data_IF_018142787013
#
_entry.id   IF_018142787013
#
_cell.length_a   1.000
_cell.length_b   1.000
_cell.length_c   1.000
_cell.angle_alpha   90.00
_cell.angle_beta   90.00
_cell.angle_gamma   90.00
#
_symmetry.space_group_name_H-M   'P 1'
#
loop_
_entity.id
_entity.type
_entity.pdbx_description
1 polymer ?
#
# COMPACT_ATOMS: atom_id res chain seq x y z
N UNK A 1 23.54 3.40 -10.71
CA UNK A 1 23.12 3.50 -9.49
C UNK A 1 22.70 2.31 -9.05
N UNK A 2 22.57 1.12 -8.67
CA UNK A 2 21.75 0.25 -8.26
C UNK A 2 20.97 0.37 -6.58
N UNK A 3 19.83 0.84 -6.76
CA UNK A 3 18.81 1.17 -5.47
C UNK A 3 18.36 -0.16 -4.64
N UNK A 4 19.04 -0.64 -3.90
CA UNK A 4 18.43 -2.16 -2.85
C UNK A 4 17.59 -1.23 -2.09
N UNK A 5 16.27 -2.37 -2.25
CA UNK A 5 14.95 -2.15 -1.01
C UNK A 5 15.52 -3.48 -0.02
N UNK A 6 15.75 -3.40 1.09
CA UNK A 6 16.12 -4.18 2.27
C UNK A 6 15.37 -5.07 2.77
N UNK A 7 13.50 -4.43 2.84
CA UNK A 7 12.53 -5.02 3.33
C UNK A 7 11.57 -4.93 2.47
N UNK A 8 11.66 -5.51 1.41
CA UNK A 8 10.72 -5.07 0.21
C UNK A 8 11.15 -6.32 -0.58
N UNK A 9 9.46 -6.93 -0.77
CA UNK A 9 9.87 -8.24 -1.88
C UNK A 9 9.74 -7.46 -3.04
N UNK A 10 11.09 -8.26 -4.39
CA UNK A 10 10.77 -8.25 -5.58
C UNK A 10 9.41 -7.60 -6.45
N UNK A 11 9.04 -8.54 -6.22
CA UNK A 11 7.13 -8.28 -6.19
C UNK A 11 6.56 -7.18 -6.24
N UNK A 12 6.47 -6.45 -5.08
CA UNK A 12 5.75 -5.26 -4.37
C UNK A 12 7.15 -4.14 -5.52
N UNK A 13 8.38 -4.44 -5.67
CA UNK A 13 9.04 -3.50 -6.51
C UNK A 13 8.28 -3.43 -8.00
N UNK A 14 7.83 -4.21 -8.35
CA UNK A 14 7.50 -4.80 -9.69
C UNK A 14 6.06 -3.83 -10.30
N UNK A 15 5.30 -4.27 -8.59
CA UNK A 15 3.73 -3.84 -8.71
C UNK A 15 4.10 -2.27 -8.58
N UNK A 16 4.88 -1.50 -7.84
CA UNK A 16 5.28 0.20 -8.11
C UNK A 16 5.81 0.76 -9.72
N UNK A 17 6.60 -0.52 -9.85
CA UNK A 17 6.90 0.54 -11.20
C UNK A 17 5.55 0.42 -12.11
N UNK A 18 5.20 -0.73 -12.46
CA UNK A 18 3.86 -1.04 -13.05
C UNK A 18 3.06 0.17 -13.01
N UNK A 19 2.73 0.34 -11.69
CA UNK A 19 1.82 1.25 -11.13
C UNK A 19 2.78 2.82 -11.29
N UNK A 20 3.70 3.00 -11.53
CA UNK A 20 4.25 4.13 -12.24
C UNK A 20 3.88 4.58 -13.57
N UNK A 21 4.29 3.66 -14.41
CA UNK A 21 3.47 3.28 -15.48
C UNK A 21 2.61 3.53 -16.34
N UNK A 22 1.61 2.95 -15.62
CA UNK A 22 0.18 3.30 -15.91
C UNK A 22 -0.69 3.20 -15.23
N UNK A 23 -0.17 4.09 -14.11
CA UNK A 23 -1.37 4.60 -13.02
C UNK A 23 -2.51 3.69 -12.27
N UNK A 24 -2.16 2.38 -12.43
CA UNK A 24 -3.36 1.20 -12.18
C UNK A 24 -2.57 0.04 -11.46
N UNK A 25 -2.96 -0.30 -10.00
CA UNK A 25 -2.30 -1.52 -9.33
C UNK A 25 -3.50 -1.98 -8.55
N UNK A 26 -3.18 -3.52 -8.17
CA UNK A 26 -4.49 -3.99 -8.06
C UNK A 26 -3.74 -4.24 -6.37
N UNK A 27 -4.74 -4.15 -5.73
CA UNK A 27 -4.43 -4.04 -4.13
C UNK A 27 -5.17 -5.04 -3.70
N UNK A 28 -4.71 -5.75 -2.50
CA UNK A 28 -5.31 -7.21 -2.33
C UNK A 28 -5.20 -7.11 -0.80
N UNK A 29 -5.82 -7.94 0.26
CA UNK A 29 -5.27 -8.14 1.56
C UNK A 29 -3.85 -8.46 1.77
N UNK A 30 -2.98 -9.51 0.74
CA UNK A 30 -1.53 -10.08 0.55
C UNK A 30 -0.78 -8.91 0.56
N UNK A 31 -0.90 -8.32 -0.24
CA UNK A 31 0.02 -6.57 -0.69
C UNK A 31 -0.39 -5.66 -0.07
N UNK A 32 -1.46 -5.22 0.41
CA UNK A 32 -1.63 -3.63 0.90
C UNK A 32 -0.27 -2.93 1.85
N UNK A 33 -0.49 -3.95 2.96
CA UNK A 33 0.58 -3.48 3.75
C UNK A 33 2.01 -3.26 3.10
N UNK A 34 3.00 -4.12 2.18
CA UNK A 34 4.05 -3.76 1.90
C UNK A 34 3.99 -2.84 0.68
N UNK A 35 2.72 -2.92 -0.03
CA UNK A 35 2.36 -1.04 -1.16
C UNK A 35 2.60 -0.11 -0.19
N UNK A 36 1.78 -0.28 0.43
CA UNK A 36 1.66 0.67 1.65
C UNK A 36 2.63 1.70 1.94
N UNK A 37 3.48 0.50 3.19
CA UNK A 37 5.13 0.79 3.23
C UNK A 37 5.87 1.75 2.27
N UNK A 38 5.88 0.81 1.19
CA UNK A 38 6.30 1.29 -0.15
C UNK A 38 6.08 2.42 -0.61
N UNK A 39 4.77 3.00 -1.12
CA UNK A 39 4.06 4.17 -1.38
C UNK A 39 4.05 5.34 -0.65
N UNK A 40 4.59 5.00 0.42
CA UNK A 40 4.99 6.23 1.73
C UNK A 40 6.52 6.31 1.38
N UNK A 41 7.43 5.61 1.65
CA UNK A 41 8.44 5.83 1.27
C UNK A 41 9.01 6.72 -0.14
N UNK A 42 8.25 6.20 -1.23
CA UNK A 42 8.34 6.94 -2.51
C UNK A 42 7.49 8.09 -2.45
N UNK A 43 6.58 8.50 -1.74
CA UNK A 43 5.80 9.23 -1.79
C UNK A 43 4.89 9.52 -2.29
N UNK A 44 4.53 8.28 -3.09
CA UNK A 44 2.99 8.18 -4.12
C UNK A 44 1.71 8.67 -2.94
N UNK A 45 1.33 9.58 -2.71
CA UNK A 45 0.51 10.00 -2.35
C UNK A 45 -0.62 9.45 -2.45
N UNK A 46 -1.40 9.15 -3.59
CA UNK A 46 -2.60 8.70 -4.30
C UNK A 46 -2.69 7.17 -4.18
N UNK A 47 -1.18 6.49 -4.33
CA UNK A 47 -1.52 5.27 -4.03
C UNK A 47 -1.09 4.64 -2.62
N UNK A 48 -0.86 5.50 -1.72
CA UNK A 48 -0.75 5.66 -0.25
C UNK A 48 -2.50 5.71 0.09
N UNK A 49 -3.12 6.72 -0.68
CA UNK A 49 -4.36 6.86 -0.26
C UNK A 49 -5.17 5.61 -0.36
N UNK A 50 -5.50 5.31 -1.87
CA UNK A 50 -5.85 3.72 -2.19
C UNK A 50 -5.91 2.67 -1.44
N UNK A 51 -4.17 2.67 -0.81
CA UNK A 51 -4.36 1.47 -0.27
C UNK A 51 -4.98 1.66 1.52
N UNK A 52 -5.15 3.11 2.10
CA UNK A 52 -5.84 2.89 3.01
C UNK A 52 -7.27 3.38 3.16
N UNK A 53 -7.83 3.25 2.05
CA UNK A 53 -9.03 3.80 1.99
C UNK A 53 -9.52 2.10 1.92
N UNK A 54 -8.95 1.08 0.90
CA UNK A 54 -8.58 -0.47 0.97
C UNK A 54 -8.57 -1.14 2.51
N UNK A 55 -7.64 -0.20 3.14
CA UNK A 55 -7.37 -1.24 4.55
C UNK A 55 -8.61 -0.92 5.52
N UNK A 56 -9.25 0.64 5.10
CA UNK A 56 -10.60 1.58 5.77
C UNK A 56 -11.40 0.21 5.50
N UNK A 57 -12.03 0.03 4.52
CA UNK A 57 -13.04 -1.11 3.82
C UNK A 57 -13.09 -2.19 4.49
N UNK A 58 -11.68 -2.84 4.32
CA UNK A 58 -11.19 -4.20 4.63
C UNK A 58 -11.59 -4.27 6.88
N UNK A 59 -11.33 -3.82 7.18
CA UNK A 59 -10.82 -3.16 8.39
C UNK A 59 -12.36 -2.87 9.05
N UNK A 60 -13.25 -1.89 8.51
CA UNK A 60 -14.40 -1.34 8.89
C UNK A 60 -15.21 -2.75 9.54
N UNK A 61 -14.84 -4.04 9.18
CA UNK A 61 -15.40 -5.14 9.75
C UNK A 61 -15.38 -5.77 11.25
N UNK A 62 -14.23 -4.83 11.71
CA UNK A 62 -14.04 -5.04 13.10
C UNK A 62 -13.68 -4.20 14.30
N UNK A 63 -13.21 -2.75 13.63
CA UNK A 63 -12.28 -1.18 14.75
C UNK A 63 -13.51 -0.12 14.60
N UNK A 64 -14.79 0.03 14.48
CA UNK A 64 -15.05 0.94 15.56
C UNK A 64 -16.40 0.55 16.52
N UNK A 65 -16.09 -0.01 17.51
CA UNK A 65 -17.12 -0.38 18.40
C UNK A 65 -15.89 -0.24 19.61
N UNK A 66 -14.86 0.24 19.51
CA UNK A 66 -14.65 0.91 21.44
C UNK A 66 -13.07 2.17 20.85
N UNK A 67 -13.76 3.46 21.13
CA UNK A 67 -13.36 3.85 22.45
C UNK A 67 -15.01 5.10 22.45
N UNK A 68 -15.74 4.74 24.25
CA UNK A 68 -15.82 6.19 24.64
C UNK A 68 -15.28 6.85 25.49
N UNK A 69 -14.69 7.64 25.48
CA UNK A 69 -14.18 8.94 26.35
C UNK A 69 -14.01 9.67 25.67
#
# INVERSE_FOLDING_TARGET
MVYTFSNVSPDIMELIIHYMYTQDVRVTTDNVQALLVMADYLLMRDLVRSCCDFLTEHLSCCEISVLPN
#
